data_IF_348676638113
#
_entry.id   IF_348676638113
#
_cell.length_a   1.000
_cell.length_b   1.000
_cell.length_c   1.000
_cell.angle_alpha   90.00
_cell.angle_beta   90.00
_cell.angle_gamma   90.00
#
_symmetry.space_group_name_H-M   'P 1'
#
loop_
_entity.id
_entity.type
_entity.pdbx_description
1 polymer ?
#
# COMPACT_ATOMS: atom_id res chain seq x y z
N UNK A 1 -0.84 37.91 -10.29
CA UNK A 1 -0.79 38.27 -9.31
C UNK A 1 -0.50 38.14 -9.24
N UNK A 2 -0.56 38.46 -9.26
CA UNK A 2 -0.56 38.99 -9.24
C UNK A 2 0.17 38.76 -9.41
N UNK A 3 0.32 38.98 -9.68
CA UNK A 3 0.64 39.09 -10.17
C UNK A 3 1.77 38.39 -10.70
N UNK A 4 1.51 38.05 -10.47
CA UNK A 4 2.41 38.72 -11.19
C UNK A 4 2.83 38.50 -12.05
N UNK A 5 3.62 39.37 -11.51
CA UNK A 5 4.22 39.67 -12.34
C UNK A 5 4.44 39.46 -12.84
N UNK A 6 5.20 39.59 -12.99
CA UNK A 6 5.86 39.37 -13.93
C UNK A 6 6.54 39.29 -14.23
N UNK A 7 8.23 38.80 -13.77
CA UNK A 7 9.15 38.02 -14.17
C UNK A 7 9.12 37.02 -14.71
N UNK A 8 9.93 36.76 -16.02
CA UNK A 8 9.69 35.18 -16.61
C UNK A 8 10.37 33.90 -15.40
N UNK A 9 11.43 34.69 -14.65
CA UNK A 9 11.46 33.45 -13.99
C UNK A 9 10.78 33.03 -12.65
N UNK A 10 9.57 33.50 -12.50
CA UNK A 10 8.80 33.23 -11.62
C UNK A 10 7.67 32.61 -12.05
N UNK A 11 7.45 32.96 -13.83
CA UNK A 11 6.60 32.38 -14.14
C UNK A 11 6.60 31.01 -14.62
N UNK A 12 7.96 31.26 -14.81
CA UNK A 12 8.79 29.50 -15.16
C UNK A 12 8.63 28.36 -13.54
N UNK A 13 8.65 28.73 -12.49
CA UNK A 13 8.73 28.20 -11.51
C UNK A 13 7.52 28.08 -10.98
N UNK A 14 6.31 28.97 -10.79
CA UNK A 14 5.13 28.79 -10.91
C UNK A 14 4.37 27.48 -11.93
N UNK A 15 5.15 27.74 -13.64
CA UNK A 15 3.88 26.49 -14.36
C UNK A 15 5.03 25.25 -13.96
N UNK A 16 6.45 24.93 -13.50
CA UNK A 16 6.29 23.65 -13.28
C UNK A 16 5.46 22.96 -11.84
N UNK A 17 5.62 23.99 -11.05
CA UNK A 17 4.78 23.51 -9.93
C UNK A 17 3.45 23.20 -10.39
N UNK A 18 2.77 23.76 -11.37
CA UNK A 18 1.36 23.34 -11.84
C UNK A 18 1.31 22.05 -12.82
N UNK A 19 2.79 21.93 -13.52
CA UNK A 19 2.73 20.69 -14.08
C UNK A 19 2.80 19.40 -13.22
N UNK A 20 4.05 19.52 -12.12
CA UNK A 20 3.48 18.35 -10.99
C UNK A 20 2.48 18.01 -10.56
N UNK A 21 1.38 19.25 -10.15
CA UNK A 21 0.23 19.35 -9.34
C UNK A 21 -0.45 18.52 -10.37
N UNK A 22 -0.10 18.68 -11.76
CA UNK A 22 -1.52 18.14 -12.33
C UNK A 22 -1.31 16.64 -12.69
N UNK A 23 -0.28 15.71 -12.20
CA UNK A 23 0.34 14.73 -12.67
C UNK A 23 -0.50 13.88 -11.47
N UNK A 24 -1.12 12.65 -11.73
CA UNK A 24 -1.49 11.97 -10.63
C UNK A 24 -0.69 11.34 -9.97
N UNK A 25 -0.15 11.44 -8.73
CA UNK A 25 0.15 10.62 -7.52
C UNK A 25 0.45 9.12 -7.80
N UNK A 26 1.60 8.75 -7.72
CA UNK A 26 1.57 6.88 -8.23
C UNK A 26 1.36 6.66 -6.85
N UNK A 27 0.47 5.67 -7.27
CA UNK A 27 -0.47 4.81 -6.81
C UNK A 27 0.46 3.25 -6.23
N UNK A 28 0.08 2.65 -5.05
CA UNK A 28 0.98 1.92 -4.28
C UNK A 28 -0.44 0.71 -3.94
N UNK A 29 0.25 -0.68 -3.82
CA UNK A 29 -0.20 -1.73 -3.45
C UNK A 29 0.73 -2.43 -2.38
N UNK A 30 -0.13 -3.28 -1.16
CA UNK A 30 0.31 -3.92 -0.39
C UNK A 30 0.48 -5.29 -0.81
N UNK A 31 1.97 -5.87 -0.80
CA UNK A 31 2.07 -7.18 -0.55
C UNK A 31 2.44 -7.79 0.61
N UNK A 32 2.06 -9.21 0.64
CA UNK A 32 2.05 -10.14 1.71
C UNK A 32 3.15 -11.14 1.35
N UNK A 33 4.40 -11.52 1.70
CA UNK A 33 5.14 -12.43 1.74
C UNK A 33 5.12 -13.62 2.14
N UNK A 34 5.36 -14.53 1.70
CA UNK A 34 4.94 -16.36 2.56
C UNK A 34 5.98 -16.13 3.65
N UNK A 35 5.96 -17.05 4.75
CA UNK A 35 6.64 -17.22 5.37
C UNK A 35 6.15 -18.79 5.93
N UNK A 36 6.81 -20.11 7.05
CA UNK A 36 6.87 -20.81 7.01
C UNK A 36 6.05 -20.98 8.15
N UNK A 37 5.75 -20.13 8.84
CA UNK A 37 5.26 -19.88 10.57
C UNK A 37 3.99 -19.19 10.67
N UNK A 38 3.81 -18.42 9.84
CA UNK A 38 2.71 -17.61 9.96
C UNK A 38 1.34 -18.38 9.58
N UNK A 39 0.43 -18.74 10.49
CA UNK A 39 -1.03 -19.56 10.23
C UNK A 39 -1.92 -18.94 8.77
N UNK A 40 -2.23 -19.76 8.09
CA UNK A 40 -2.93 -19.18 7.07
C UNK A 40 -4.14 -18.73 7.49
N UNK A 41 -5.01 -19.50 8.70
CA UNK A 41 -6.23 -18.22 9.21
C UNK A 41 -5.54 -17.13 9.68
N UNK A 42 -4.45 -16.74 10.39
CA UNK A 42 -4.50 -15.88 10.59
C UNK A 42 -4.11 -14.63 9.44
N UNK A 43 -3.50 -14.89 8.38
CA UNK A 43 -3.33 -14.70 6.86
C UNK A 43 -4.82 -13.49 6.72
N UNK A 44 -5.45 -14.73 6.83
CA UNK A 44 -6.86 -14.35 6.37
C UNK A 44 -7.59 -13.30 7.13
N UNK A 45 -7.70 -13.77 8.55
CA UNK A 45 -7.90 -12.65 9.97
C UNK A 45 -7.69 -11.18 9.28
N UNK A 46 -6.38 -11.15 9.11
CA UNK A 46 -5.75 -9.70 8.53
C UNK A 46 -6.27 -8.99 7.70
N UNK A 47 -6.34 -10.34 6.41
CA UNK A 47 -7.36 -9.86 4.99
C UNK A 47 -8.55 -9.15 5.47
N UNK A 48 -8.97 -9.70 6.41
CA UNK A 48 -10.36 -9.65 6.62
C UNK A 48 -10.44 -8.35 7.37
N UNK A 49 -10.03 -8.00 8.39
CA UNK A 49 -9.66 -7.41 9.29
C UNK A 49 -9.19 -5.72 9.01
N UNK A 50 -8.19 -5.90 8.29
CA UNK A 50 -7.17 -4.71 7.72
C UNK A 50 -7.48 -4.06 6.32
N UNK A 51 -7.90 -4.86 5.63
CA UNK A 51 -7.36 -4.70 4.10
C UNK A 51 -9.54 -5.03 3.84
N UNK A 52 -10.58 -5.17 4.59
CA UNK A 52 -11.60 -5.37 4.53
C UNK A 52 -12.30 -6.05 2.92
N UNK A 53 -11.62 -7.41 3.01
CA UNK A 53 -11.78 -7.97 2.18
C UNK A 53 -12.70 -8.62 2.46
N UNK A 54 -13.65 -9.49 1.34
CA UNK A 54 -14.52 -10.88 2.01
C UNK A 54 -14.20 -12.08 2.33
N UNK A 55 -14.41 -12.82 3.00
CA UNK A 55 -13.90 -14.37 3.69
C UNK A 55 -13.22 -15.08 2.08
N UNK A 56 -14.29 -14.99 1.27
CA UNK A 56 -13.90 -15.61 -0.14
C UNK A 56 -12.43 -15.13 -0.37
N UNK A 57 -12.47 -13.40 -0.75
CA UNK A 57 -11.16 -12.88 -1.57
C UNK A 57 -9.93 -12.88 -0.76
N UNK A 58 -10.38 -13.01 0.63
CA UNK A 58 -8.86 -12.77 1.69
C UNK A 58 -8.75 -14.66 1.42
N UNK A 59 -9.28 -15.62 1.49
CA UNK A 59 -8.78 -17.26 1.02
C UNK A 59 -8.12 -17.12 -0.12
N UNK A 60 -8.40 -16.12 -1.19
CA UNK A 60 -7.97 -16.90 -2.46
C UNK A 60 -6.68 -15.52 -2.30
N UNK A 61 -6.62 -14.74 -1.65
CA UNK A 61 -5.23 -14.18 -1.71
C UNK A 61 -4.60 -14.91 -0.83
N UNK A 62 -4.60 -15.42 0.13
CA UNK A 62 -4.16 -16.27 0.96
C UNK A 62 -3.49 -17.40 0.43
N UNK A 63 -4.01 -18.16 -0.24
CA UNK A 63 -3.59 -18.88 -1.14
C UNK A 63 -2.77 -18.44 -2.15
N UNK A 64 -2.91 -17.13 -2.97
CA UNK A 64 -1.60 -17.06 -3.74
C UNK A 64 -0.42 -16.71 -2.77
N UNK A 65 -0.64 -16.22 -1.96
CA UNK A 65 0.60 -15.74 -0.92
C UNK A 65 1.34 -17.33 -0.84
N UNK A 66 0.81 -18.04 -0.36
CA UNK A 66 1.32 -19.39 0.08
C UNK A 66 1.92 -20.05 -1.04
N UNK A 67 1.63 -20.11 -2.18
CA UNK A 67 1.60 -21.41 -3.16
C UNK A 67 2.77 -20.21 -4.50
N UNK A 68 2.72 -18.76 -4.08
CA UNK A 68 3.66 -17.86 -5.39
C UNK A 68 4.42 -17.41 -4.32
N UNK A 69 4.55 -17.47 -3.10
CA UNK A 69 5.43 -17.16 -2.41
C UNK A 69 5.09 -15.28 -1.87
N UNK A 70 4.74 -14.33 -2.83
CA UNK A 70 3.75 -13.30 -2.51
C UNK A 70 2.33 -13.05 -2.76
N UNK A 71 1.56 -12.48 -2.53
CA UNK A 71 0.16 -12.48 -2.68
C UNK A 71 -0.01 -10.66 -2.62
N UNK A 72 -0.90 -9.94 -3.57
CA UNK A 72 -1.58 -8.41 -2.98
C UNK A 72 -2.65 -8.16 -2.19
N UNK A 73 -2.26 -7.60 -1.40
CA UNK A 73 -3.35 -7.70 -0.26
C UNK A 73 -4.42 -6.71 -0.66
N UNK A 74 -3.91 -5.65 -1.00
CA UNK A 74 -4.85 -4.84 -1.61
C UNK A 74 -4.41 -3.63 -2.21
N UNK A 75 -5.10 -2.43 -2.76
CA UNK A 75 -4.69 -1.34 -3.38
C UNK A 75 -5.63 -1.16 -4.64
N UNK A 76 -4.84 -0.25 -5.36
CA UNK A 76 -4.10 0.89 -5.31
C UNK A 76 -4.87 1.76 -4.31
N UNK A 77 -3.58 2.11 -3.47
CA UNK A 77 -3.43 2.94 -2.73
C UNK A 77 -3.04 4.39 -2.60
N UNK A 78 -3.00 5.69 -2.46
CA UNK A 78 -1.77 6.71 -1.73
C UNK A 78 -0.86 6.02 -1.29
N UNK A 79 0.30 6.51 -0.98
CA UNK A 79 1.61 5.88 -0.72
C UNK A 79 1.34 5.73 1.21
N UNK A 80 0.89 7.04 1.58
CA UNK A 80 0.84 6.90 3.02
C UNK A 80 -0.44 5.96 4.08
N UNK A 81 -1.39 6.00 3.22
CA UNK A 81 -2.12 4.77 2.97
C UNK A 81 -1.88 3.24 2.60
N UNK A 82 -1.01 2.75 2.05
CA UNK A 82 -0.31 1.76 2.00
C UNK A 82 0.74 1.66 3.26
N UNK A 83 1.35 2.76 3.57
CA UNK A 83 2.39 2.51 4.68
C UNK A 83 1.82 2.50 6.04
N UNK A 84 1.00 2.80 6.15
CA UNK A 84 0.22 2.75 7.61
C UNK A 84 -0.81 1.12 7.40
N UNK A 85 -1.07 0.64 6.35
CA UNK A 85 -1.94 -0.16 5.99
C UNK A 85 -0.63 -1.88 6.94
N UNK A 86 0.41 -1.36 5.60
CA UNK A 86 1.71 -2.45 6.59
C UNK A 86 2.24 -2.11 7.57
N UNK A 87 2.02 -1.28 8.34
CA UNK A 87 2.51 -0.93 9.64
C UNK A 87 1.81 -1.46 10.37
N UNK A 88 0.18 -1.47 10.10
CA UNK A 88 -1.11 -2.31 11.05
C UNK A 88 -0.68 -3.68 11.00
N UNK A 89 -0.37 -4.23 9.50
CA UNK A 89 -0.68 -5.43 9.90
C UNK A 89 0.55 -6.34 10.50
N UNK A 90 2.03 -5.64 10.42
CA UNK A 90 2.74 -5.82 10.81
C UNK A 90 2.53 -5.67 11.97
N UNK A 91 2.45 -4.92 12.94
CA UNK A 91 2.49 -4.75 14.33
C UNK A 91 1.27 -6.13 14.61
N UNK A 92 0.29 -5.97 14.03
CA UNK A 92 -0.78 -7.01 14.62
C UNK A 92 -0.14 -8.46 14.46
N UNK A 93 0.92 -8.86 13.68
CA UNK A 93 1.41 -9.82 13.48
C UNK A 93 2.36 -10.10 14.34
N UNK A 94 3.10 -8.73 14.34
CA UNK A 94 3.96 -9.43 15.85
C UNK A 94 3.37 -9.45 17.56
N UNK A 95 2.10 -8.54 17.36
CA UNK A 95 1.47 -8.82 18.37
C UNK A 95 0.87 -10.40 18.92
N UNK A 96 0.80 -10.91 17.81
CA UNK A 96 0.49 -12.58 17.77
C UNK A 96 1.67 -13.69 17.59
N UNK A 97 3.09 -12.83 17.71
CA UNK A 97 3.84 -13.65 17.53
C UNK A 97 3.90 -14.31 16.02
N UNK A 98 3.64 -13.67 14.90
CA UNK A 98 3.92 -14.15 13.86
C UNK A 98 4.62 -13.37 12.82
N UNK A 99 5.31 -14.06 12.63
CA UNK A 99 6.71 -13.46 11.40
C UNK A 99 6.26 -13.04 9.92
N UNK A 100 5.14 -12.58 9.98
CA UNK A 100 3.95 -12.25 8.17
C UNK A 100 5.07 -10.39 7.73
N UNK A 101 5.21 -10.41 6.80
CA UNK A 101 6.10 -9.37 6.43
C UNK A 101 5.37 -9.10 5.31
N UNK A 102 4.96 -7.64 4.92
CA UNK A 102 4.35 -6.69 4.07
C UNK A 102 5.32 -6.02 3.58
N UNK A 103 4.81 -5.41 2.43
CA UNK A 103 5.52 -4.10 2.09
C UNK A 103 4.60 -3.24 1.12
N UNK A 104 4.84 -2.20 1.19
CA UNK A 104 4.05 -1.04 0.07
C UNK A 104 4.95 -1.19 -0.96
N UNK A 105 4.17 -1.44 -2.38
CA UNK A 105 5.30 -1.47 -3.52
C UNK A 105 3.90 -0.94 -4.50
N UNK A 106 5.28 0.32 -5.65
CA UNK A 106 4.36 0.90 -6.60
C UNK A 106 3.53 0.18 -7.66
N UNK A 107 2.18 0.66 -7.78
CA UNK A 107 1.67 0.04 -8.50
C UNK A 107 2.30 -0.02 -10.11
#
# INVERSE_FOLDING_TARGET
SKKRDSDGGVDLIDREKEKQKLRPPSKYKVVFYNDDYTPMLFVIIALVDIFRKSTEEAHSIMMNVHEKGRGVAGGPFSKEIAETKVSKVMQFAIQNGHPLKAAAEKD
#
